data_IF_458619449076
#
_entry.id   IF_458619449076
#
_cell.length_a   1.000
_cell.length_b   1.000
_cell.length_c   1.000
_cell.angle_alpha   90.00
_cell.angle_beta   90.00
_cell.angle_gamma   90.00
#
_symmetry.space_group_name_H-M   'P 1'
#
loop_
_entity.id
_entity.type
_entity.pdbx_description
1 polymer ?
#
# COMPACT_ATOMS: atom_id res chain seq x y z
N UNK A 1 -3.70 -4.87 -32.26
CA UNK A 1 -3.27 -4.73 -30.39
C UNK A 1 -3.32 -6.28 -30.36
N UNK A 2 -2.31 -7.01 -29.72
CA UNK A 2 -2.53 -7.82 -28.87
C UNK A 2 -3.04 -7.91 -27.71
N UNK A 3 -3.89 -9.15 -26.95
CA UNK A 3 -4.28 -9.46 -26.03
C UNK A 3 -3.00 -9.20 -24.45
N UNK A 4 -2.03 -9.22 -24.82
CA UNK A 4 -0.53 -8.85 -23.65
C UNK A 4 -0.51 -7.66 -23.80
N UNK A 5 -0.88 -6.40 -25.05
CA UNK A 5 -1.08 -5.07 -25.02
C UNK A 5 -1.92 -4.50 -24.04
N UNK A 6 -2.79 -5.22 -24.32
CA UNK A 6 -4.11 -4.55 -23.57
C UNK A 6 -3.79 -4.88 -21.98
N UNK A 7 -3.17 -6.30 -21.61
CA UNK A 7 -2.65 -6.68 -20.51
C UNK A 7 -2.15 -5.25 -19.49
N UNK A 8 -0.73 -5.38 -20.49
CA UNK A 8 -0.14 -4.61 -20.00
C UNK A 8 -0.61 -2.69 -19.67
N UNK A 9 -1.17 -2.38 -20.48
CA UNK A 9 -2.09 -1.27 -20.83
C UNK A 9 -2.99 -1.49 -19.21
N UNK A 10 -3.66 -2.52 -18.84
CA UNK A 10 -4.66 -2.32 -17.57
C UNK A 10 -3.71 -2.59 -16.38
N UNK A 11 -2.66 -3.39 -16.26
CA UNK A 11 -1.88 -3.27 -15.49
C UNK A 11 -1.44 -1.58 -14.98
N UNK A 12 -0.45 -1.27 -15.91
CA UNK A 12 -0.40 0.53 -15.52
C UNK A 12 -1.39 1.36 -15.12
N UNK A 13 -2.59 1.29 -15.58
CA UNK A 13 -3.65 1.58 -15.41
C UNK A 13 -3.78 1.63 -14.34
N UNK A 14 -4.44 0.46 -13.80
CA UNK A 14 -4.12 0.44 -12.06
C UNK A 14 -3.41 0.48 -11.01
N UNK A 15 -1.88 0.81 -11.95
CA UNK A 15 -0.82 1.71 -10.59
C UNK A 15 -1.04 3.36 -10.82
N UNK A 16 -1.28 3.64 -11.57
CA UNK A 16 -1.41 4.92 -11.80
C UNK A 16 -2.43 5.31 -10.70
N UNK A 17 -4.17 4.71 -11.05
CA UNK A 17 -5.05 4.64 -9.97
C UNK A 17 -4.70 4.67 -8.63
N UNK A 18 -4.10 3.99 -8.40
CA UNK A 18 -3.45 3.68 -6.77
C UNK A 18 -2.85 5.30 -6.24
N UNK A 19 -1.75 5.18 -7.22
CA UNK A 19 -0.64 6.20 -7.13
C UNK A 19 -1.60 7.58 -7.31
N UNK A 20 -2.22 7.83 -8.04
CA UNK A 20 -3.24 9.02 -8.35
C UNK A 20 -4.16 8.84 -7.06
N UNK A 21 -4.59 7.77 -6.04
CA UNK A 21 -5.38 8.20 -4.78
C UNK A 21 -4.75 8.22 -3.43
N UNK A 22 -3.59 7.86 -3.69
CA UNK A 22 -2.74 7.91 -2.49
C UNK A 22 -1.73 9.24 -2.31
N UNK A 23 -1.75 10.18 -3.72
CA UNK A 23 -1.24 11.56 -3.79
C UNK A 23 -2.26 12.47 -3.33
N UNK A 24 -3.45 11.55 -3.61
CA UNK A 24 -4.32 13.16 -3.32
C UNK A 24 -4.83 13.10 -1.84
N UNK A 25 -4.97 11.64 -1.18
CA UNK A 25 -5.05 11.04 0.47
C UNK A 25 -4.26 11.50 0.87
N UNK A 26 -3.12 11.52 0.58
CA UNK A 26 -1.95 12.16 1.35
C UNK A 26 -1.25 13.18 1.39
N UNK A 27 -1.15 13.81 -0.06
CA UNK A 27 -0.38 14.76 -0.50
C UNK A 27 1.23 14.47 -0.34
N UNK A 28 1.92 15.56 0.19
CA UNK A 28 3.69 15.57 0.25
C UNK A 28 3.33 15.25 1.70
N UNK A 29 2.74 14.66 2.11
CA UNK A 29 2.72 14.22 3.72
C UNK A 29 3.71 13.15 3.86
N UNK A 30 3.34 12.31 2.89
CA UNK A 30 4.03 11.18 3.39
C UNK A 30 5.48 10.89 2.38
N UNK A 31 5.92 11.87 1.52
CA UNK A 31 6.73 11.59 0.95
C UNK A 31 7.99 12.71 1.56
N UNK A 32 9.31 11.39 1.52
CA UNK A 32 10.34 11.97 2.32
C UNK A 32 11.56 12.70 0.51
N UNK A 33 12.74 13.24 0.95
CA UNK A 33 13.36 14.29 0.15
C UNK A 33 13.56 13.33 -1.22
N UNK A 34 13.81 11.93 -1.06
CA UNK A 34 13.55 11.27 -2.21
C UNK A 34 12.43 10.83 -2.89
N UNK A 35 11.49 11.12 -2.62
CA UNK A 35 9.77 11.29 -3.43
C UNK A 35 9.48 10.35 -3.33
N UNK A 36 10.27 9.26 -2.11
CA UNK A 36 9.36 8.17 -1.52
C UNK A 36 8.06 8.09 -0.67
N UNK A 37 7.20 7.39 -0.84
CA UNK A 37 6.06 6.55 0.01
C UNK A 37 6.77 6.48 1.36
N UNK A 38 6.66 6.93 2.77
CA UNK A 38 7.59 6.96 3.81
C UNK A 38 6.33 6.64 4.72
N UNK A 39 6.54 5.37 5.76
CA UNK A 39 5.86 4.96 6.82
C UNK A 39 6.55 5.39 7.80
N UNK A 40 6.50 6.01 9.14
CA UNK A 40 7.21 6.33 10.28
C UNK A 40 8.61 6.70 9.98
N UNK A 41 8.94 7.21 9.12
CA UNK A 41 9.95 7.42 8.31
C UNK A 41 10.67 6.33 7.92
N UNK A 42 10.47 5.02 7.67
CA UNK A 42 10.87 4.30 6.67
C UNK A 42 9.93 4.30 5.08
N UNK A 43 11.05 4.14 4.12
CA UNK A 43 10.57 4.38 2.87
C UNK A 43 9.59 2.48 3.05
N UNK A 44 8.68 3.27 1.88
CA UNK A 44 7.63 1.63 1.84
C UNK A 44 7.47 1.48 0.11
N UNK A 45 7.77 0.24 -0.32
CA UNK A 45 7.85 -0.18 -1.88
C UNK A 45 6.15 -0.65 -1.68
N UNK A 46 5.63 -0.06 -3.08
CA UNK A 46 4.48 -0.19 -3.04
C UNK A 46 4.49 -1.58 -4.95
N UNK A 47 4.18 -2.45 -4.41
CA UNK A 47 3.58 -3.27 -5.44
C UNK A 47 2.18 -3.48 -5.92
N UNK A 48 1.90 -2.98 -6.93
CA UNK A 48 0.63 -3.01 -7.36
C UNK A 48 0.10 -4.43 -8.49
N UNK A 49 -0.76 -5.42 -8.28
CA UNK A 49 -1.17 -6.14 -9.17
C UNK A 49 -2.94 -5.88 -9.36
N UNK A 50 -2.69 -5.95 -10.58
CA UNK A 50 -4.04 -6.11 -11.54
C UNK A 50 -5.24 -7.34 -11.30
N UNK A 51 -4.22 -8.22 -11.52
CA UNK A 51 -4.93 -9.38 -11.73
C UNK A 51 -5.69 -10.12 -9.93
N UNK A 52 -6.69 -9.85 -10.33
CA UNK A 52 -7.72 -10.07 -8.91
C UNK A 52 -7.76 -11.75 -8.72
N UNK A 53 -6.95 -12.14 -9.82
CA UNK A 53 -7.11 -13.69 -9.30
C UNK A 53 -5.78 -14.68 -8.44
N UNK A 54 -5.00 -13.74 -9.04
CA UNK A 54 -3.60 -14.07 -8.69
C UNK A 54 -3.16 -14.00 -7.29
N UNK A 55 -2.55 -15.82 -6.73
CA UNK A 55 -2.20 -15.80 -5.54
C UNK A 55 -1.77 -15.04 -4.91
N UNK A 56 -1.86 -15.19 -3.37
CA UNK A 56 -1.86 -14.46 -2.39
C UNK A 56 0.18 -14.57 -2.01
N UNK A 57 0.39 -16.05 -1.93
CA UNK A 57 1.66 -16.12 -1.88
C UNK A 57 2.63 -15.74 -3.06
N UNK A 58 2.43 -15.90 -4.16
CA UNK A 58 2.65 -15.37 -5.74
C UNK A 58 3.08 -13.92 -5.50
N UNK A 59 1.90 -13.12 -4.97
CA UNK A 59 1.80 -11.79 -4.95
C UNK A 59 2.96 -11.36 -3.91
N UNK A 60 3.41 -11.89 -3.20
CA UNK A 60 3.38 -11.64 -1.90
C UNK A 60 5.52 -11.69 -2.25
N UNK A 61 5.73 -13.02 -2.80
CA UNK A 61 6.92 -13.39 -3.54
C UNK A 61 7.39 -12.57 -4.31
N UNK A 62 6.53 -12.08 -5.16
CA UNK A 62 7.12 -10.89 -6.10
C UNK A 62 7.28 -9.48 -5.63
N UNK A 63 6.38 -9.28 -4.88
CA UNK A 63 6.64 -7.99 -3.66
C UNK A 63 7.93 -7.61 -3.27
N UNK A 64 7.60 -8.95 -2.37
CA UNK A 64 9.19 -8.76 -1.56
C UNK A 64 10.68 -9.03 -2.46
N UNK A 65 10.78 -9.53 -3.66
CA UNK A 65 11.90 -9.72 -4.43
C UNK A 65 11.69 -8.46 -5.29
N UNK A 66 10.77 -7.48 -5.51
CA UNK A 66 11.38 -5.89 -5.98
C UNK A 66 11.53 -5.00 -4.78
N UNK A 67 11.33 -5.46 -3.19
CA UNK A 67 11.58 -4.33 -2.36
C UNK A 67 13.11 -4.87 -2.44
N UNK A 68 13.62 -5.62 -2.12
CA UNK A 68 14.89 -6.53 -2.05
C UNK A 68 16.03 -5.74 -3.02
N UNK A 69 15.31 -5.84 -4.19
CA UNK A 69 16.16 -5.02 -5.08
C UNK A 69 16.38 -3.36 -4.98
N UNK A 70 15.43 -2.88 -4.82
CA UNK A 70 15.31 -1.43 -4.18
C UNK A 70 15.73 -1.24 -2.50
N UNK A 71 16.36 -2.33 -2.26
CA UNK A 71 16.76 -2.01 -0.84
C UNK A 71 16.04 -1.32 0.41
N UNK A 72 14.44 -1.88 -0.06
CA UNK A 72 13.57 -1.13 0.88
C UNK A 72 13.38 -2.47 1.94
N UNK A 73 13.10 -1.77 3.64
CA UNK A 73 12.94 -3.02 4.23
C UNK A 73 11.31 -3.20 4.67
N UNK A 74 10.72 -2.14 4.12
CA UNK A 74 8.82 -2.10 4.33
C UNK A 74 8.25 -2.34 3.06
N UNK A 75 7.25 -3.07 2.48
CA UNK A 75 6.92 -3.48 1.28
C UNK A 75 5.21 -3.55 1.47
N UNK A 76 4.81 -3.61 0.85
CA UNK A 76 2.86 -4.07 0.69
C UNK A 76 2.95 -4.21 -0.63
N UNK A 77 1.76 -5.11 -0.66
CA UNK A 77 1.42 -5.56 -2.04
C UNK A 77 -0.18 -4.94 -1.88
N UNK A 78 -0.69 -4.35 -3.15
CA UNK A 78 -1.76 -4.08 -3.66
C UNK A 78 -2.76 -4.80 -4.20
N UNK A 79 -3.86 -5.49 -3.87
CA UNK A 79 -4.66 -6.35 -5.53
C UNK A 79 -5.70 -5.09 -5.70
N UNK A 80 -5.59 -5.67 -7.30
CA UNK A 80 -7.02 -5.13 -7.53
C UNK A 80 -8.19 -6.52 -7.24
N UNK A 81 -9.58 -5.32 -6.93
CA UNK A 81 -10.88 -6.56 -6.38
C UNK A 81 -11.68 -6.11 -7.66
N UNK A 82 -12.06 -7.67 -8.70
CA UNK A 82 -13.17 -7.15 -9.73
C UNK A 82 -14.53 -6.71 -9.16
N UNK A 83 -14.97 -5.35 -9.36
CA UNK A 83 -16.18 -4.83 -9.21
C UNK A 83 -15.51 -3.61 -8.39
N UNK A 84 -14.83 -3.30 -7.74
CA UNK A 84 -14.75 -2.52 -6.62
C UNK A 84 -13.68 -1.18 -7.44
N UNK A 85 -14.00 0.04 -7.09
CA UNK A 85 -12.71 0.98 -7.51
C UNK A 85 -12.04 0.98 -6.69
N UNK A 86 -11.01 1.90 -7.10
CA UNK A 86 -9.54 1.69 -6.53
C UNK A 86 -9.60 1.39 -4.75
N UNK A 87 -10.33 2.58 -4.45
CA UNK A 87 -10.37 2.24 -3.07
C UNK A 87 -10.51 1.01 -2.33
N UNK A 88 -10.94 0.17 -2.89
CA UNK A 88 -11.51 -0.84 -2.17
C UNK A 88 -10.23 -1.66 -2.67
N UNK A 89 -9.39 -1.50 -3.37
CA UNK A 89 -8.43 -2.51 -3.55
C UNK A 89 -7.90 -3.06 -2.13
N UNK A 90 -7.42 -4.56 -2.19
CA UNK A 90 -6.88 -5.07 -0.81
C UNK A 90 -5.28 -4.55 -0.78
N UNK A 91 -4.89 -4.39 0.64
CA UNK A 91 -3.52 -3.60 0.72
C UNK A 91 -2.88 -4.90 1.71
N UNK A 92 -2.11 -6.10 1.37
CA UNK A 92 -1.50 -6.67 2.18
C UNK A 92 -0.19 -6.34 2.52
N UNK A 93 -0.03 -6.39 4.13
CA UNK A 93 0.85 -5.78 4.68
C UNK A 93 1.59 -6.99 5.19
N UNK A 94 3.09 -7.80 5.17
CA UNK A 94 3.53 -8.91 5.49
C UNK A 94 4.08 -8.56 6.70
N UNK A 95 4.12 -9.64 7.21
CA UNK A 95 4.72 -9.64 8.78
C UNK A 95 5.94 -9.22 8.88
N UNK A 96 7.16 -9.10 8.17
CA UNK A 96 8.29 -8.54 8.13
C UNK A 96 7.99 -6.82 8.27
N UNK A 97 7.15 -6.41 7.56
CA UNK A 97 7.06 -4.99 7.08
C UNK A 97 6.11 -4.59 8.45
N UNK A 98 5.15 -5.28 9.17
CA UNK A 98 5.13 -4.88 10.34
C UNK A 98 5.76 -5.27 11.70
N UNK A 99 6.29 -6.22 11.57
CA UNK A 99 7.57 -5.77 13.16
C UNK A 99 8.52 -5.04 12.67
N UNK A 100 9.10 -4.39 11.51
CA UNK A 100 9.42 -3.40 11.42
C UNK A 100 9.13 -2.21 11.40
N UNK A 101 7.82 -1.70 11.41
CA UNK A 101 6.80 -0.89 11.65
C UNK A 101 6.47 -0.75 13.30
N UNK A 102 6.73 -1.74 13.49
CA UNK A 102 6.14 -1.60 15.28
C UNK A 102 7.37 -1.62 15.84
N UNK A 103 8.57 -1.40 15.32
CA UNK A 103 9.88 -1.26 15.96
C UNK A 103 10.39 0.40 15.85
N UNK A 104 9.38 0.47 15.28
CA UNK A 104 9.54 1.98 14.97
C UNK A 104 8.52 3.02 14.84
N UNK A 105 7.46 2.18 15.89
CA UNK A 105 6.38 2.91 16.49
C UNK A 105 6.34 3.44 17.66
N UNK A 106 7.10 4.47 18.46
CA UNK A 106 7.71 4.85 19.20
C UNK A 106 6.35 5.67 20.18
N UNK A 107 4.91 5.60 19.31
CA UNK A 107 4.16 6.33 19.90
C UNK A 107 3.09 5.89 19.94
N UNK A 108 3.03 4.29 19.96
CA UNK A 108 2.09 3.32 19.95
C UNK A 108 1.12 3.33 18.84
N UNK A 109 1.32 4.11 17.93
CA UNK A 109 0.19 4.52 16.78
C UNK A 109 -0.47 3.13 16.30
N UNK A 110 0.53 2.16 16.27
CA UNK A 110 0.00 1.03 16.08
C UNK A 110 -1.20 -0.07 16.91
N UNK A 111 -0.63 0.44 18.11
CA UNK A 111 -1.61 -0.40 19.05
C UNK A 111 -2.91 -0.11 19.25
N UNK A 112 -4.41 -1.22 18.99
CA UNK A 112 -5.01 -1.05 19.26
C UNK A 112 -5.39 -1.15 17.38
N UNK A 113 -4.65 -1.38 16.70
CA UNK A 113 -5.37 -1.44 15.00
C UNK A 113 -5.87 -2.87 14.92
N UNK A 114 -6.89 -3.34 14.22
CA UNK A 114 -7.14 -4.62 14.02
C UNK A 114 -7.17 -4.98 12.69
N UNK A 115 -6.21 -5.84 12.20
CA UNK A 115 -6.16 -6.29 11.07
C UNK A 115 -7.50 -7.50 10.80
N UNK A 116 -7.68 -7.89 9.79
CA UNK A 116 -8.58 -8.89 9.06
C UNK A 116 -6.99 -10.41 8.70
N UNK A 117 -6.62 -10.82 9.48
CA UNK A 117 -5.76 -12.15 9.29
C UNK A 117 -5.87 -13.03 8.93
N UNK A 118 -4.89 -13.28 7.29
CA UNK A 118 -5.78 -14.39 6.31
C UNK A 118 -4.49 -15.86 6.96
N UNK A 119 -5.34 -16.48 6.99
CA UNK A 119 -4.59 -18.09 7.48
C UNK A 119 -3.41 -18.56 6.48
N UNK A 120 -3.20 -17.73 5.30
CA UNK A 120 -1.91 -18.19 4.97
C UNK A 120 -0.17 -17.45 5.11
N UNK A 121 -0.81 -16.58 6.30
CA UNK A 121 0.53 -16.25 6.72
C UNK A 121 0.56 -15.59 8.15
N UNK A 122 0.88 -16.15 9.12
CA UNK A 122 0.99 -15.29 10.35
C UNK A 122 1.36 -13.98 10.28
N UNK A 123 0.84 -13.28 10.84
CA UNK A 123 0.94 -11.89 11.24
C UNK A 123 0.90 -11.09 9.83
N UNK A 124 -0.22 -11.77 8.55
CA UNK A 124 -0.23 -10.88 7.40
C UNK A 124 -1.30 -9.83 7.68
N UNK A 125 -1.41 -8.45 7.53
CA UNK A 125 -2.40 -7.65 7.77
C UNK A 125 -3.01 -7.45 6.05
N UNK A 126 -4.54 -7.42 6.49
CA UNK A 126 -5.21 -6.84 5.33
C UNK A 126 -6.17 -6.00 5.65
N UNK A 127 -6.17 -4.96 4.49
CA UNK A 127 -6.83 -3.65 4.95
C UNK A 127 -7.29 -2.89 3.12
N UNK A 128 -8.06 -2.34 3.59
CA UNK A 128 -8.32 -1.84 1.63
C UNK A 128 -7.25 -0.68 1.79
N UNK A 129 -7.46 -0.26 0.38
CA UNK A 129 -6.37 1.37 0.11
C UNK A 129 -7.17 1.94 0.91
N UNK A 130 -8.27 2.42 0.71
CA UNK A 130 -8.83 3.81 1.74
C UNK A 130 -8.32 3.54 2.98
N UNK A 131 -8.31 2.38 4.23
CA UNK A 131 -8.00 1.75 5.04
C UNK A 131 -6.25 2.49 5.48
N UNK A 132 -5.56 2.10 4.64
CA UNK A 132 -3.79 1.98 4.35
C UNK A 132 -3.54 3.38 4.11
N UNK A 133 -4.46 4.18 3.22
CA UNK A 133 -4.04 5.62 3.58
C UNK A 133 -4.40 6.45 4.81
N UNK A 134 -5.56 6.04 5.23
CA UNK A 134 -5.81 6.27 7.25
C UNK A 134 -4.67 6.25 7.75
N UNK A 135 -4.40 4.96 7.64
CA UNK A 135 -2.94 4.74 8.81
C UNK A 135 -1.69 5.49 8.33
N UNK A 136 -1.38 5.41 7.08
CA UNK A 136 -0.04 6.42 6.95
C UNK A 136 -0.76 7.91 7.00
N UNK A 137 -1.95 8.34 7.15
CA UNK A 137 -2.30 9.62 7.33
C UNK A 137 -2.62 9.87 8.73
N UNK A 138 -1.94 8.96 10.23
CA UNK A 138 -2.06 8.99 11.14
C UNK A 138 -3.89 9.41 11.39
N UNK A 139 -4.18 8.57 11.08
CA UNK A 139 -6.08 8.54 10.88
C UNK A 139 -6.33 9.73 11.08
N UNK A 140 -5.83 10.62 10.67
CA UNK A 140 -6.22 12.30 10.06
C UNK A 140 -7.30 12.66 8.78
N UNK A 141 -8.29 13.32 8.78
CA UNK A 141 -8.83 13.09 7.30
C UNK A 141 -7.94 13.33 6.14
N UNK A 142 -8.61 12.33 4.69
CA UNK A 142 -7.68 12.16 3.56
C UNK A 142 -8.22 13.79 2.83
N UNK A 143 -7.20 13.98 2.12
CA UNK A 143 -7.10 15.08 0.85
C UNK A 143 -6.11 16.34 1.34
N UNK A 144 -6.78 16.69 0.38
CA UNK A 144 -5.84 18.18 1.06
C UNK A 144 -6.64 19.28 2.17
N UNK A 145 -5.49 19.62 3.02
CA UNK A 145 -5.94 20.11 4.07
C UNK A 145 -6.94 21.53 3.76
N UNK A 146 -8.20 21.49 3.63
CA UNK A 146 -8.97 22.69 3.55
C UNK A 146 -9.09 23.76 4.21
N UNK A 147 -8.09 23.95 5.39
CA UNK A 147 -8.25 24.73 6.03
C UNK A 147 -7.06 25.92 5.80
N UNK A 148 -6.35 25.12 5.00
CA UNK A 148 -5.32 26.64 4.28
C UNK A 148 -5.60 27.47 3.39
N UNK A 149 -6.61 26.72 2.71
CA UNK A 149 -7.54 27.64 1.73
C UNK A 149 -7.86 29.08 2.09
N UNK A 150 -8.32 29.03 2.58
CA UNK A 150 -9.11 30.62 3.47
C UNK A 150 -7.96 31.62 3.46
#
# INVERSE_FOLDING_TARGET
MTRATMRDIDEMDFNIQVWDYMNWALGDRSLGFDRRLHWMGEPVNVTTFQNAGKPVLEMLDEARTIAADNDMRVWVAVQHVTGMDVTGSLVLIPPEAWTRLSQLDTNRELDGIHFIQLAVGNGLGVVSLYQFALLMNHFQPLGPDESKEV
#
